data_IF_325408835635
#
_entry.id   IF_325408835635
#
_cell.length_a   1.000
_cell.length_b   1.000
_cell.length_c   1.000
_cell.angle_alpha   90.00
_cell.angle_beta   90.00
_cell.angle_gamma   90.00
#
_symmetry.space_group_name_H-M   'P 1'
#
loop_
_entity.id
_entity.type
_entity.pdbx_description
1 polymer ?
#
# COMPACT_ATOMS: atom_id res chain seq x y z
N UNK A 1 -11.08 50.85 -19.83
CA UNK A 1 -10.85 50.14 -18.40
C UNK A 1 -11.88 49.05 -17.88
N UNK A 2 -13.12 49.09 -18.21
CA UNK A 2 -13.78 47.59 -17.88
C UNK A 2 -13.24 46.38 -18.71
N UNK A 3 -12.46 46.40 -20.01
CA UNK A 3 -11.90 45.86 -20.96
C UNK A 3 -10.97 44.64 -20.45
N UNK A 4 -9.79 46.26 -19.78
CA UNK A 4 -8.72 45.63 -18.69
C UNK A 4 -8.76 44.86 -17.85
N UNK A 5 -9.28 45.17 -16.93
CA UNK A 5 -9.61 44.00 -15.74
C UNK A 5 -9.62 43.30 -15.90
N UNK A 6 -11.25 42.79 -17.14
CA UNK A 6 -11.46 41.19 -17.45
C UNK A 6 -10.49 41.12 -18.20
N UNK A 7 -9.64 41.00 -18.82
CA UNK A 7 -8.25 40.63 -19.04
C UNK A 7 -7.57 40.27 -17.86
N UNK A 8 -7.59 40.90 -17.28
CA UNK A 8 -6.56 41.02 -15.82
C UNK A 8 -6.93 39.86 -15.06
N UNK A 9 -8.43 39.58 -14.81
CA UNK A 9 -9.51 38.28 -14.38
C UNK A 9 -9.05 37.40 -14.81
N UNK A 10 -9.06 37.25 -16.10
CA UNK A 10 -8.75 35.50 -16.75
C UNK A 10 -7.14 35.12 -16.79
N UNK A 11 -6.62 36.18 -16.75
CA UNK A 11 -4.68 35.77 -16.28
C UNK A 11 -4.59 35.26 -15.38
N UNK A 12 -5.16 36.02 -14.10
CA UNK A 12 -5.33 35.46 -12.69
C UNK A 12 -5.57 33.82 -12.57
N UNK A 13 -7.17 34.11 -12.87
CA UNK A 13 -7.53 32.78 -13.00
C UNK A 13 -6.63 31.15 -13.79
N UNK A 14 -5.78 31.59 -14.95
CA UNK A 14 -4.96 30.73 -15.62
C UNK A 14 -3.49 30.64 -14.75
N UNK A 15 -3.08 31.33 -14.20
CA UNK A 15 -2.00 31.69 -13.33
C UNK A 15 -2.50 30.54 -12.39
N UNK A 16 -3.99 30.70 -11.57
CA UNK A 16 -4.19 29.92 -10.69
C UNK A 16 -4.49 28.32 -11.17
N UNK A 17 -4.75 28.41 -12.16
CA UNK A 17 -5.16 26.93 -12.35
C UNK A 17 -3.51 26.58 -12.65
N UNK A 18 -2.48 26.94 -13.18
CA UNK A 18 -1.42 26.79 -13.71
C UNK A 18 -0.42 26.39 -12.05
N UNK A 19 -1.17 27.02 -11.16
CA UNK A 19 -0.03 26.94 -9.76
C UNK A 19 -1.11 25.43 -9.45
N UNK A 20 -2.34 25.57 -9.41
CA UNK A 20 -2.87 24.49 -9.00
C UNK A 20 -2.47 23.04 -10.19
N UNK A 21 -2.04 22.99 -11.23
CA UNK A 21 -1.56 22.16 -11.83
C UNK A 21 0.16 21.67 -11.63
N UNK A 22 0.90 22.44 -11.14
CA UNK A 22 2.08 22.14 -10.81
C UNK A 22 2.17 21.66 -9.29
N UNK A 23 1.25 21.90 -8.21
CA UNK A 23 0.91 21.47 -6.90
C UNK A 23 0.74 20.18 -6.87
N UNK A 24 -0.55 19.92 -7.75
CA UNK A 24 -0.76 18.42 -7.79
C UNK A 24 -0.01 17.35 -8.35
N UNK A 25 0.63 17.50 -9.68
CA UNK A 25 2.39 17.22 -10.10
C UNK A 25 3.07 16.86 -9.33
N UNK A 26 3.50 17.59 -7.78
CA UNK A 26 4.11 17.44 -7.04
C UNK A 26 3.86 16.36 -6.02
N UNK A 27 2.60 16.46 -5.67
CA UNK A 27 2.00 15.62 -5.01
C UNK A 27 1.45 13.98 -6.15
N UNK A 28 1.02 14.10 -7.11
CA UNK A 28 1.27 12.64 -7.76
C UNK A 28 2.59 11.95 -8.05
N UNK A 29 3.67 12.94 -8.06
CA UNK A 29 5.27 12.59 -8.26
C UNK A 29 5.42 11.57 -6.74
N UNK A 30 5.10 12.29 -6.07
CA UNK A 30 5.26 11.57 -4.26
C UNK A 30 4.58 10.31 -3.89
N UNK A 31 3.40 10.61 -4.09
CA UNK A 31 2.33 9.56 -3.93
C UNK A 31 2.60 8.24 -4.70
N UNK A 32 2.77 8.28 -6.01
CA UNK A 32 3.18 7.37 -6.66
C UNK A 32 4.85 6.70 -6.18
N UNK A 33 5.89 7.40 -5.96
CA UNK A 33 6.57 7.08 -5.35
C UNK A 33 6.49 6.41 -3.93
N UNK A 34 5.44 6.74 -3.19
CA UNK A 34 4.71 5.91 -1.73
C UNK A 34 4.22 4.77 -2.01
N UNK A 35 3.26 4.80 -3.23
CA UNK A 35 2.70 3.42 -3.52
C UNK A 35 3.83 2.03 -4.18
N UNK A 36 4.92 2.64 -4.49
CA UNK A 36 6.20 2.05 -5.02
C UNK A 36 6.57 1.39 -4.04
N UNK A 37 7.03 2.07 -3.08
CA UNK A 37 7.95 1.29 -1.51
C UNK A 37 6.58 1.16 -0.88
N UNK A 38 5.54 1.27 -0.84
CA UNK A 38 4.74 0.41 -0.02
C UNK A 38 4.11 -1.01 -0.38
N UNK A 39 4.09 -1.04 -1.94
CA UNK A 39 4.00 -2.41 -2.76
C UNK A 39 5.09 -3.14 -2.44
N UNK A 40 6.43 -2.75 -2.33
CA UNK A 40 7.73 -3.28 -2.21
C UNK A 40 7.37 -3.80 -0.17
N UNK A 41 7.01 -2.82 0.54
CA UNK A 41 6.97 -3.69 2.05
C UNK A 41 5.57 -4.76 2.01
N UNK A 42 4.86 -4.65 0.76
CA UNK A 42 4.56 -5.82 0.93
C UNK A 42 4.26 -6.97 0.15
N UNK A 43 5.44 -6.86 -0.67
CA UNK A 43 6.07 -8.08 -1.28
C UNK A 43 7.22 -8.64 -0.11
N UNK A 44 8.03 -8.00 0.23
CA UNK A 44 8.70 -8.33 1.36
C UNK A 44 8.27 -8.99 2.48
N UNK A 45 6.80 -8.59 2.95
CA UNK A 45 5.57 -8.41 4.08
C UNK A 45 5.63 -10.48 3.21
N UNK A 46 4.88 -9.98 2.10
CA UNK A 46 4.48 -12.02 1.67
C UNK A 46 5.15 -12.95 1.49
N UNK A 47 7.08 -12.82 1.08
CA UNK A 47 7.69 -12.95 1.33
C UNK A 47 8.03 -13.95 2.61
N UNK A 48 8.21 -12.82 3.31
CA UNK A 48 9.02 -13.67 4.80
C UNK A 48 7.33 -14.24 5.59
N UNK A 49 6.37 -13.75 5.27
CA UNK A 49 5.07 -14.93 5.52
C UNK A 49 5.09 -16.49 4.63
N UNK A 50 5.58 -16.17 4.04
CA UNK A 50 5.71 -17.54 2.66
C UNK A 50 6.55 -18.57 3.58
N UNK A 51 8.03 -17.86 3.84
CA UNK A 51 9.05 -18.20 4.89
C UNK A 51 8.51 -18.50 6.03
N UNK A 52 7.84 -18.18 6.97
CA UNK A 52 7.21 -18.48 8.13
C UNK A 52 6.27 -19.58 8.10
N UNK A 53 5.52 -19.69 6.84
CA UNK A 53 4.73 -20.82 6.82
C UNK A 53 5.41 -21.92 6.58
N UNK A 54 6.34 -22.37 5.78
CA UNK A 54 7.38 -22.94 5.34
C UNK A 54 8.24 -23.94 6.88
N UNK A 55 8.60 -22.27 7.44
CA UNK A 55 9.79 -22.78 8.48
C UNK A 55 8.21 -23.68 9.66
N UNK A 56 7.06 -23.07 9.75
CA UNK A 56 6.04 -24.18 10.34
C UNK A 56 5.51 -25.22 10.11
N UNK A 57 5.54 -25.45 9.09
CA UNK A 57 5.25 -26.86 8.61
C UNK A 57 5.96 -27.76 8.87
N UNK A 58 7.50 -27.04 8.29
CA UNK A 58 8.52 -28.05 8.84
C UNK A 58 8.63 -28.39 10.13
N UNK A 59 8.17 -27.77 11.42
CA UNK A 59 8.11 -27.63 12.74
C UNK A 59 7.04 -28.82 13.22
N UNK A 60 5.70 -28.37 12.26
CA UNK A 60 4.75 -29.66 12.59
C UNK A 60 5.05 -31.07 12.08
N UNK A 61 5.97 -31.14 11.09
CA UNK A 61 6.58 -32.54 10.49
C UNK A 61 7.39 -33.25 11.41
N UNK A 62 7.98 -32.22 12.31
CA UNK A 62 9.14 -32.80 13.28
C UNK A 62 8.20 -33.16 14.52
N UNK A 63 7.14 -32.50 14.77
CA UNK A 63 6.82 -33.10 16.09
C UNK A 63 6.05 -33.97 15.78
N UNK A 64 5.26 -34.29 14.34
CA UNK A 64 4.67 -34.92 14.39
C UNK A 64 5.41 -36.38 14.17
N UNK A 65 6.69 -36.76 13.47
CA UNK A 65 7.53 -37.68 14.04
C UNK A 65 8.45 -38.12 15.19
N UNK A 66 7.93 -37.04 15.83
CA UNK A 66 8.30 -37.20 17.59
C UNK A 66 7.30 -37.22 18.35
N UNK A 67 6.03 -37.07 17.76
CA UNK A 67 4.55 -37.79 18.40
C UNK A 67 4.62 -39.47 17.94
N UNK A 68 4.96 -39.77 16.70
CA UNK A 68 5.18 -40.96 16.15
C UNK A 68 6.47 -42.35 16.73
N UNK A 69 7.95 -41.47 17.59
CA UNK A 69 8.85 -42.20 17.92
C UNK A 69 8.37 -42.63 19.26
N UNK A 70 7.52 -41.55 20.12
CA UNK A 70 6.57 -41.50 21.54
C UNK A 70 5.56 -42.34 21.57
N UNK A 71 4.81 -42.60 20.81
CA UNK A 71 4.17 -43.63 20.80
C UNK A 71 4.55 -45.01 20.50
N UNK A 72 5.63 -45.01 19.78
CA UNK A 72 6.11 -46.44 19.02
C UNK A 72 7.23 -46.75 20.63
N UNK A 73 7.54 -45.78 20.87
CA UNK A 73 8.52 -46.38 22.34
C UNK A 73 7.19 -46.72 23.55
N UNK A 74 6.05 -46.08 23.23
CA UNK A 74 5.14 -46.49 24.29
C UNK A 74 4.51 -47.78 24.53
N UNK A 75 4.55 -47.88 22.74
CA UNK A 75 4.00 -49.68 22.81
C UNK A 75 4.85 -50.61 22.85
N UNK A 76 6.12 -50.12 23.32
CA UNK A 76 7.05 -51.39 24.00
C UNK A 76 7.67 -51.66 25.18
N UNK A 77 6.41 -52.57 25.53
CA UNK A 77 6.56 -53.06 26.81
C UNK A 77 8.05 -53.20 27.70
N UNK A 78 9.20 -53.49 27.04
CA UNK A 78 10.77 -53.33 27.68
C UNK A 78 11.09 -52.02 27.99
N UNK A 79 10.54 -51.25 26.58
CA UNK A 79 11.32 -49.99 27.11
C UNK A 79 10.19 -48.49 28.21
N UNK A 80 9.12 -48.85 28.67
CA UNK A 80 8.21 -48.99 29.32
C UNK A 80 8.62 -49.03 30.89
N UNK A 81 9.26 -50.50 30.59
CA UNK A 81 9.43 -51.24 31.80
C UNK A 81 11.11 -51.05 32.42
N UNK A 82 11.68 -50.64 31.77
CA UNK A 82 12.94 -49.82 31.37
C UNK A 82 12.75 -48.69 32.18
N UNK A 83 11.53 -48.03 31.43
CA UNK A 83 11.76 -46.23 32.10
C UNK A 83 11.42 -46.57 33.63
N UNK A 84 10.32 -47.52 33.94
CA UNK A 84 9.30 -47.11 35.45
C UNK A 84 11.04 -48.00 36.64
N UNK A 85 11.87 -48.62 35.89
CA UNK A 85 12.56 -49.28 36.89
C UNK A 85 13.88 -48.34 36.98
N UNK A 86 14.30 -47.56 35.93
CA UNK A 86 15.62 -47.16 35.80
C UNK A 86 15.21 -45.76 36.39
N UNK A 87 13.94 -44.84 35.55
CA UNK A 87 13.70 -43.53 35.93
C UNK A 87 12.24 -43.19 36.25
N UNK A 88 11.92 -44.75 36.83
CA UNK A 88 10.74 -44.36 37.76
C UNK A 88 9.34 -43.64 36.97
N UNK A 89 9.53 -43.65 35.10
CA UNK A 89 8.52 -43.69 34.94
C UNK A 89 8.48 -42.11 34.05
N UNK A 90 9.52 -41.38 34.53
CA UNK A 90 9.97 -39.69 34.57
C UNK A 90 10.29 -39.53 33.03
N UNK A 91 10.67 -40.53 32.54
CA UNK A 91 10.92 -40.13 31.05
C UNK A 91 9.61 -40.02 29.72
N UNK A 92 8.58 -40.93 29.78
CA UNK A 92 7.45 -40.78 29.26
C UNK A 92 7.01 -39.47 29.34
N UNK A 93 6.42 -38.76 30.69
CA UNK A 93 5.87 -37.72 31.05
C UNK A 93 6.86 -36.76 30.85
N UNK A 94 7.84 -36.95 30.55
CA UNK A 94 8.90 -35.52 29.77
C UNK A 94 8.86 -35.32 28.64
N UNK A 95 8.92 -36.09 27.47
CA UNK A 95 8.61 -36.45 26.42
C UNK A 95 6.97 -36.08 26.11
N UNK A 96 6.01 -36.51 26.91
CA UNK A 96 4.66 -36.15 26.87
C UNK A 96 4.58 -34.61 27.12
N UNK A 97 5.34 -33.97 27.93
CA UNK A 97 5.79 -32.19 28.04
C UNK A 97 6.14 -32.12 27.03
N UNK A 98 7.34 -32.37 26.35
CA UNK A 98 7.71 -31.78 25.35
C UNK A 98 7.00 -31.73 24.12
N UNK A 99 5.98 -32.95 23.80
CA UNK A 99 4.93 -32.84 22.97
C UNK A 99 4.02 -31.97 23.04
N UNK A 100 3.26 -31.90 24.09
CA UNK A 100 2.48 -30.37 24.48
C UNK A 100 3.10 -28.98 24.36
N UNK A 101 4.19 -29.46 24.78
CA UNK A 101 4.84 -27.69 24.51
C UNK A 101 5.64 -27.64 23.02
N UNK A 102 5.61 -28.53 21.91
CA UNK A 102 5.68 -28.30 20.78
C UNK A 102 4.12 -27.89 20.22
N UNK A 103 3.31 -28.96 20.45
CA UNK A 103 1.51 -28.76 20.05
C UNK A 103 1.52 -26.66 20.15
N UNK A 104 1.51 -26.14 21.53
CA UNK A 104 1.48 -24.92 21.47
C UNK A 104 2.44 -23.69 20.89
N UNK A 105 3.66 -24.69 20.70
CA UNK A 105 4.55 -23.28 19.57
C UNK A 105 4.02 -23.72 18.32
N UNK A 106 3.57 -24.52 17.62
CA UNK A 106 2.79 -24.54 16.62
C UNK A 106 1.75 -23.50 16.60
N UNK A 107 0.80 -24.34 17.50
CA UNK A 107 -0.41 -22.99 17.36
C UNK A 107 -0.34 -21.52 17.39
N UNK A 108 0.72 -21.31 18.27
CA UNK A 108 1.10 -20.13 18.20
C UNK A 108 1.88 -19.61 17.27
N UNK A 109 2.68 -20.18 16.63
CA UNK A 109 2.95 -20.19 15.04
C UNK A 109 1.85 -19.53 13.98
N UNK A 110 0.45 -20.67 14.20
CA UNK A 110 -0.40 -20.46 13.10
C UNK A 110 -1.14 -19.29 13.48
N UNK A 111 -1.27 -18.92 14.83
CA UNK A 111 -1.79 -17.07 15.30
C UNK A 111 -0.89 -16.20 14.32
N UNK A 112 0.64 -16.46 14.56
CA UNK A 112 1.72 -15.55 13.83
C UNK A 112 1.64 -15.44 12.54
N UNK A 113 1.29 -16.33 11.91
CA UNK A 113 0.71 -16.61 10.35
C UNK A 113 -0.65 -15.97 10.26
N UNK A 114 -1.75 -16.22 10.86
CA UNK A 114 -2.50 -15.74 10.41
C UNK A 114 -2.72 -13.80 10.75
N UNK A 115 -2.53 -13.78 11.75
CA UNK A 115 -1.85 -12.16 11.95
C UNK A 115 -1.18 -11.61 10.48
N UNK A 116 -0.29 -12.34 10.39
CA UNK A 116 0.39 -12.06 9.02
C UNK A 116 -0.01 -11.45 8.20
N UNK A 117 -0.86 -12.71 8.00
CA UNK A 117 -1.71 -12.57 6.43
C UNK A 117 -2.91 -11.27 6.46
N UNK A 118 -3.11 -10.83 7.57
CA UNK A 118 -4.24 -10.24 7.94
C UNK A 118 -4.29 -8.46 7.78
N UNK A 119 -2.27 -8.44 8.38
CA UNK A 119 -1.74 -7.75 8.08
C UNK A 119 -1.38 -6.85 6.85
N UNK A 120 -0.69 -7.88 5.68
CA UNK A 120 -0.59 -8.13 4.29
C UNK A 120 -1.92 -7.50 3.67
N UNK A 121 -3.19 -8.11 3.86
CA UNK A 121 -4.89 -7.65 3.66
C UNK A 121 -4.41 -6.82 4.05
N UNK A 122 -4.32 -6.06 4.89
CA UNK A 122 -4.52 -4.51 5.54
C UNK A 122 -4.07 -3.40 4.51
N UNK A 123 -2.31 -4.17 4.61
CA UNK A 123 -1.59 -3.38 3.60
C UNK A 123 -1.92 -2.98 2.32
N UNK A 124 -2.23 -4.31 1.81
CA UNK A 124 -2.78 -4.19 0.41
C UNK A 124 -4.19 -3.28 -0.13
N UNK A 125 -5.26 -3.03 0.75
CA UNK A 125 -6.33 -2.75 0.97
C UNK A 125 -6.04 -0.79 0.89
N UNK A 126 -4.74 -0.53 1.82
CA UNK A 126 -4.39 0.96 2.06
C UNK A 126 -3.73 1.30 0.58
N UNK A 127 -3.10 0.58 0.08
CA UNK A 127 -2.60 0.38 -0.92
C UNK A 127 -3.44 0.95 -2.28
N UNK A 128 -4.58 0.08 -2.48
CA UNK A 128 -5.39 0.28 -3.16
C UNK A 128 -6.27 1.64 -3.28
N UNK A 129 -6.49 1.99 -2.04
CA UNK A 129 -7.61 3.13 -2.05
C UNK A 129 -6.15 4.45 -1.93
N UNK A 130 -4.85 4.29 -1.80
CA UNK A 130 -3.78 5.40 -1.97
C UNK A 130 -3.52 5.21 -3.93
N UNK A 131 -4.03 4.00 -4.66
CA UNK A 131 -3.63 4.43 -6.28
C UNK A 131 -4.80 4.88 -6.22
N UNK A 132 -6.09 4.88 -5.46
CA UNK A 132 -7.39 5.12 -6.31
C UNK A 132 -7.60 6.67 -6.11
N UNK A 133 -7.10 7.40 -4.74
CA UNK A 133 -7.04 9.09 -4.51
C UNK A 133 -5.67 9.55 -5.55
N UNK A 134 -4.86 8.53 -5.91
CA UNK A 134 -4.04 8.93 -7.00
C UNK A 134 -4.28 9.20 -8.17
N UNK A 135 -5.40 8.10 -8.68
CA UNK A 135 -5.77 8.14 -9.83
C UNK A 135 -7.29 9.54 -9.86
N UNK A 136 -7.78 10.28 -8.94
CA UNK A 136 -8.67 11.26 -8.61
C UNK A 136 -7.17 12.16 -8.66
N UNK A 137 -6.58 12.57 -8.29
CA UNK A 137 -5.46 13.63 -8.50
C UNK A 137 -4.95 13.64 -9.61
N UNK A 138 -4.84 12.68 -10.37
CA UNK A 138 -4.45 12.60 -11.76
C UNK A 138 -5.70 13.28 -12.64
N UNK A 139 -6.92 12.88 -12.29
CA UNK A 139 -8.03 13.47 -12.97
C UNK A 139 -8.38 15.16 -12.60
N UNK A 140 -8.14 15.12 -11.19
CA UNK A 140 -8.10 16.82 -10.96
C UNK A 140 -6.92 17.67 -11.77
N UNK A 141 -5.73 17.11 -12.26
CA UNK A 141 -4.37 17.71 -12.71
C UNK A 141 -4.74 17.71 -14.00
N UNK A 142 -5.50 16.74 -15.20
CA UNK A 142 -5.97 17.17 -16.12
C UNK A 142 -6.82 17.66 -16.29
N UNK A 143 -8.07 18.33 -15.46
CA UNK A 143 -8.44 19.54 -15.59
C UNK A 143 -8.61 20.98 -14.71
N UNK A 144 -7.30 20.76 -13.97
CA UNK A 144 -6.44 22.35 -13.94
C UNK A 144 -5.25 22.50 -15.45
N UNK A 145 -5.03 21.43 -16.34
CA UNK A 145 -3.80 21.38 -17.24
C UNK A 145 -5.03 22.40 -18.40
N UNK A 146 -6.59 21.77 -18.92
CA UNK A 146 -7.56 21.95 -19.15
C UNK A 146 -7.95 23.28 -18.82
N UNK A 147 -8.18 23.61 -17.41
CA UNK A 147 -8.62 25.06 -17.46
C UNK A 147 -7.32 26.13 -17.75
N UNK A 148 -6.62 26.03 -17.72
CA UNK A 148 -5.07 26.72 -17.97
C UNK A 148 -5.04 27.17 -19.55
N UNK A 149 -5.21 25.62 -20.40
CA UNK A 149 -5.09 25.93 -21.62
C UNK A 149 -6.56 27.06 -22.33
N UNK A 150 -7.74 26.84 -21.47
CA UNK A 150 -9.41 27.39 -22.29
C UNK A 150 -9.04 28.64 -21.86
N UNK A 151 -8.39 29.32 -20.23
CA UNK A 151 -8.31 30.72 -19.74
C UNK A 151 -7.00 31.42 -21.00
N UNK A 152 -6.08 30.30 -20.99
CA UNK A 152 -4.87 31.30 -21.45
C UNK A 152 -5.32 31.38 -23.58
N UNK A 153 -5.97 30.53 -24.01
CA UNK A 153 -6.32 30.43 -25.11
C UNK A 153 -7.59 31.86 -25.33
N UNK A 154 -8.54 32.06 -24.17
CA UNK A 154 -9.44 32.91 -24.35
C UNK A 154 -8.66 34.63 -23.99
N UNK A 155 -7.94 34.75 -23.03
CA UNK A 155 -6.56 35.79 -23.12
C UNK A 155 -6.71 35.97 -24.49
N UNK A 156 -6.28 35.25 -25.31
CA UNK A 156 -5.44 35.72 -26.55
C UNK A 156 -6.37 35.99 -27.45
N UNK A 157 -7.68 35.62 -27.85
CA UNK A 157 -8.69 35.87 -28.26
C UNK A 157 -9.48 37.25 -28.35
N UNK A 158 -9.67 37.35 -26.56
CA UNK A 158 -10.28 38.68 -26.64
C UNK A 158 -9.42 40.02 -26.59
N UNK A 159 -8.31 39.39 -26.48
CA UNK A 159 -6.43 40.62 -26.26
C UNK A 159 -6.70 41.09 -27.54
N UNK A 160 -6.65 40.18 -29.05
CA UNK A 160 -6.66 40.09 -30.24
C UNK A 160 -7.89 41.16 -30.76
N UNK A 161 -8.65 40.66 -30.37
CA UNK A 161 -10.55 41.18 -30.63
C UNK A 161 -10.64 42.57 -30.25
N UNK A 162 -10.14 42.63 -28.86
CA UNK A 162 -10.46 44.22 -28.36
C UNK A 162 -9.12 45.08 -28.51
N UNK A 163 -8.21 44.79 -29.02
CA UNK A 163 -7.59 45.72 -29.41
C UNK A 163 -7.63 45.89 -30.88
N UNK A 164 -8.16 45.09 -31.95
CA UNK A 164 -8.70 45.37 -33.24
C UNK A 164 -9.68 46.75 -32.96
N UNK A 165 -10.69 46.45 -32.06
CA UNK A 165 -11.86 47.49 -31.59
C UNK A 165 -11.36 48.78 -30.99
N UNK A 166 -10.45 48.84 -30.33
CA UNK A 166 -10.08 50.31 -30.10
C UNK A 166 -9.39 51.13 -30.88
N UNK A 167 -8.36 49.91 -32.04
CA UNK A 167 -7.97 50.97 -33.07
C UNK A 167 -8.82 51.34 -34.19
N UNK A 168 -10.02 50.67 -34.21
CA UNK A 168 -11.11 51.37 -35.03
C UNK A 168 -11.95 52.69 -34.22
N UNK A 169 -12.14 52.62 -33.03
CA UNK A 169 -12.56 53.88 -32.52
C UNK A 169 -11.27 54.61 -32.52
N UNK A 170 -10.27 54.88 -32.17
CA UNK A 170 -9.27 55.88 -32.38
C UNK A 170 -9.43 56.70 -33.91
N UNK A 171 -9.85 55.87 -34.74
CA UNK A 171 -9.66 56.05 -36.11
C UNK A 171 -10.77 57.30 -36.61
N UNK A 172 -11.86 56.68 -35.91
CA UNK A 172 -13.32 57.67 -35.92
C UNK A 172 -13.79 59.56 -35.56
N UNK A 173 -12.17 59.32 -34.59
CA UNK A 173 -12.32 60.85 -33.65
C UNK A 173 -11.25 61.42 -34.38
N UNK A 174 -10.45 60.93 -34.92
CA UNK A 174 -9.60 62.13 -36.22
C UNK A 174 -9.97 62.38 -37.27
N UNK A 175 -11.00 62.60 -37.52
CA UNK A 175 -11.66 63.38 -38.74
C UNK A 175 -12.52 64.15 -37.87
#
# INVERSE_FOLDING_TARGET
MKKAIALAVIILWALASMAGYLYLSGKITTGKRQIVAGQNKVDQGQTALDEGKVKLEAGKQELSEGKKEYEEAKDSWLLVFADNLFKGGKGFKEAEKKIAAGDEQVAQGEDKVNAGERRLDAGERKLSEGREQLGLAEGARIACALGAAVFTSLAIVLGFWWRRSLYRTFKSTGD
#
